data_IF_077397568039
#
_entry.id   IF_077397568039
#
_cell.length_a   1.000
_cell.length_b   1.000
_cell.length_c   1.000
_cell.angle_alpha   90.00
_cell.angle_beta   90.00
_cell.angle_gamma   90.00
#
_symmetry.space_group_name_H-M   'P 1'
#
loop_
_entity.id
_entity.type
_entity.pdbx_description
1 polymer ?
#
# COMPACT_ATOMS: atom_id res chain seq x y z
N UNK A 1 35.67 12.33 -23.02
CA UNK A 1 35.64 10.87 -23.68
C UNK A 1 36.13 9.59 -23.15
N UNK A 2 35.50 8.88 -22.19
CA UNK A 2 36.18 7.30 -21.74
C UNK A 2 35.07 7.29 -20.27
N UNK A 3 34.48 6.38 -20.12
CA UNK A 3 33.61 5.94 -18.91
C UNK A 3 32.31 5.05 -19.40
N UNK A 4 32.03 4.29 -20.20
CA UNK A 4 30.31 3.64 -20.45
C UNK A 4 30.73 2.33 -20.91
N UNK A 5 31.83 1.66 -20.63
CA UNK A 5 32.13 0.35 -20.90
C UNK A 5 32.13 -0.87 -20.53
N UNK A 6 31.95 -0.71 -19.18
CA UNK A 6 31.68 -1.78 -18.35
C UNK A 6 30.65 -2.51 -17.79
N UNK A 7 29.95 -2.34 -18.22
CA UNK A 7 28.70 -3.01 -18.05
C UNK A 7 27.43 -4.16 -18.96
N UNK A 8 28.43 -3.98 -19.90
CA UNK A 8 27.51 -4.87 -21.29
C UNK A 8 28.24 -6.82 -20.80
N UNK A 9 28.41 -7.05 -20.21
CA UNK A 9 29.16 -8.34 -20.04
C UNK A 9 28.70 -9.33 -19.27
N UNK A 10 27.66 -8.81 -18.33
CA UNK A 10 26.96 -9.98 -17.00
C UNK A 10 25.55 -9.99 -17.50
N UNK A 11 25.09 -9.87 -18.75
CA UNK A 11 23.28 -10.07 -19.45
C UNK A 11 23.40 -10.85 -20.49
N UNK A 12 24.25 -11.30 -20.94
CA UNK A 12 24.67 -12.00 -21.98
C UNK A 12 23.95 -13.69 -22.12
N UNK A 13 24.22 -14.53 -20.57
CA UNK A 13 24.52 -15.98 -20.28
C UNK A 13 22.88 -16.47 -19.83
N UNK A 14 21.88 -15.61 -20.50
CA UNK A 14 20.42 -15.69 -20.16
C UNK A 14 20.12 -15.80 -21.35
N UNK A 15 20.54 -16.34 -22.83
CA UNK A 15 19.91 -15.89 -23.73
C UNK A 15 19.81 -16.77 -25.03
N UNK A 16 21.15 -18.08 -24.19
CA UNK A 16 20.86 -19.37 -25.32
C UNK A 16 20.34 -20.56 -24.37
N UNK A 17 18.91 -20.90 -24.87
CA UNK A 17 18.38 -22.00 -24.96
C UNK A 17 19.36 -23.33 -25.60
N UNK A 18 20.01 -24.17 -25.14
CA UNK A 18 21.09 -25.51 -25.85
C UNK A 18 20.55 -26.64 -25.14
N UNK A 19 20.00 -27.85 -25.58
CA UNK A 19 19.50 -28.93 -25.25
C UNK A 19 20.56 -29.92 -24.53
N UNK A 20 20.18 -30.16 -23.63
CA UNK A 20 21.47 -31.29 -22.31
C UNK A 20 21.08 -32.81 -23.47
N UNK A 21 22.50 -33.33 -23.49
CA UNK A 21 22.47 -34.63 -23.95
C UNK A 21 22.37 -35.66 -22.60
N UNK A 22 21.25 -36.95 -23.05
CA UNK A 22 21.79 -38.03 -22.84
C UNK A 22 23.12 -38.68 -22.66
N UNK A 23 22.74 -38.87 -21.35
CA UNK A 23 23.83 -40.34 -20.82
C UNK A 23 24.03 -40.38 -19.35
N UNK A 24 24.06 -41.59 -18.94
CA UNK A 24 24.26 -41.76 -17.82
C UNK A 24 23.16 -41.71 -16.12
N UNK A 25 22.84 -42.50 -16.48
CA UNK A 25 21.93 -43.60 -15.17
C UNK A 25 22.79 -43.87 -14.33
N UNK A 26 21.83 -43.99 -12.43
CA UNK A 26 22.35 -45.10 -11.71
C UNK A 26 23.10 -44.45 -10.40
N UNK A 27 22.31 -44.60 -9.50
CA UNK A 27 22.47 -44.25 -7.77
C UNK A 27 22.21 -43.23 -7.68
N UNK A 28 21.75 -42.86 -6.34
CA UNK A 28 21.40 -43.74 -5.15
C UNK A 28 20.59 -42.82 -4.06
N UNK A 29 19.69 -42.86 -3.24
CA UNK A 29 19.56 -42.06 -2.20
C UNK A 29 20.27 -41.93 -0.86
N UNK A 30 21.13 -41.26 -0.26
CA UNK A 30 20.83 -40.93 0.97
C UNK A 30 20.75 -39.28 1.59
N UNK A 31 20.55 -39.31 2.57
CA UNK A 31 19.97 -38.14 3.40
C UNK A 31 21.53 -37.65 4.13
N UNK A 32 21.80 -36.79 4.22
CA UNK A 32 22.11 -35.83 5.49
C UNK A 32 21.78 -34.77 5.98
N UNK A 33 21.45 -34.16 7.21
CA UNK A 33 21.12 -33.03 7.15
C UNK A 33 22.07 -32.08 7.97
N UNK A 34 22.20 -30.88 7.81
CA UNK A 34 22.57 -30.11 9.04
C UNK A 34 22.40 -28.53 8.88
N UNK A 35 21.01 -27.79 9.00
CA UNK A 35 20.56 -27.13 9.65
C UNK A 35 19.63 -27.41 10.71
N UNK A 36 19.86 -27.09 11.75
CA UNK A 36 19.30 -27.00 13.21
C UNK A 36 17.97 -25.56 13.06
N UNK A 37 17.69 -24.65 12.33
CA UNK A 37 16.47 -23.39 12.25
C UNK A 37 15.68 -23.46 11.28
N UNK A 38 15.25 -24.36 10.21
CA UNK A 38 14.65 -24.69 9.55
C UNK A 38 13.65 -25.25 9.28
N UNK A 39 13.49 -26.30 10.60
CA UNK A 39 12.37 -27.32 11.01
C UNK A 39 10.91 -26.29 11.48
N UNK A 40 11.02 -25.59 10.62
CA UNK A 40 9.31 -25.35 10.68
C UNK A 40 8.46 -24.90 9.66
N UNK A 41 8.81 -25.74 9.24
CA UNK A 41 7.55 -25.99 7.50
C UNK A 41 7.18 -27.43 7.84
N UNK A 42 5.69 -27.80 7.16
CA UNK A 42 4.70 -29.34 6.96
C UNK A 42 5.29 -29.75 8.20
N UNK A 43 4.41 -29.70 9.67
CA UNK A 43 3.42 -31.06 10.07
C UNK A 43 2.17 -30.71 9.07
N UNK A 44 2.11 -31.63 8.28
CA UNK A 44 0.97 -31.95 8.02
C UNK A 44 0.10 -32.57 9.42
N UNK A 45 -0.76 -31.61 9.82
CA UNK A 45 -0.68 -31.62 11.26
C UNK A 45 -1.94 -32.76 11.27
N UNK A 46 -1.58 -33.94 12.52
CA UNK A 46 -1.86 -34.98 12.43
C UNK A 46 -3.28 -34.87 13.31
N UNK A 47 -3.95 -33.80 12.91
CA UNK A 47 -5.18 -33.17 13.34
C UNK A 47 -6.01 -33.52 12.30
N UNK A 48 -5.76 -33.59 11.00
CA UNK A 48 -6.17 -33.24 9.92
C UNK A 48 -6.83 -34.25 9.50
N UNK A 49 -6.81 -35.71 10.28
CA UNK A 49 -6.87 -37.29 9.93
C UNK A 49 -7.93 -37.61 10.54
N UNK A 50 -7.48 -36.75 11.91
CA UNK A 50 -9.01 -37.28 13.19
C UNK A 50 -10.22 -36.92 12.52
N UNK A 51 -10.39 -35.79 12.39
CA UNK A 51 -11.55 -34.43 11.90
C UNK A 51 -12.33 -35.09 10.77
N UNK A 52 -11.70 -35.89 9.58
CA UNK A 52 -12.43 -36.52 8.43
C UNK A 52 -13.04 -37.46 8.65
N UNK A 53 -13.73 -38.21 10.24
CA UNK A 53 -14.38 -39.10 10.57
C UNK A 53 -15.19 -38.61 11.82
N UNK A 54 -15.58 -37.19 11.62
CA UNK A 54 -16.32 -36.59 12.50
C UNK A 54 -17.59 -36.14 11.96
N UNK A 55 -18.39 -36.19 12.91
CA UNK A 55 -19.95 -36.21 12.69
C UNK A 55 -20.62 -34.77 11.97
N UNK A 56 -20.44 -35.11 10.60
CA UNK A 56 -21.14 -33.96 9.75
C UNK A 56 -22.84 -33.73 10.09
N UNK A 57 -22.26 -32.51 10.45
CA UNK A 57 -24.26 -32.15 11.10
C UNK A 57 -24.69 -31.50 9.07
N UNK A 58 -26.35 -31.74 9.81
CA UNK A 58 -26.62 -30.72 8.65
C UNK A 58 -27.14 -29.28 8.57
N UNK A 59 -26.62 -28.69 7.44
CA UNK A 59 -26.66 -27.25 7.34
C UNK A 59 -27.71 -26.82 7.34
N UNK A 60 -28.13 -25.83 7.94
CA UNK A 60 -29.52 -25.29 8.14
C UNK A 60 -29.69 -24.17 7.19
N UNK A 61 -30.76 -24.02 6.58
CA UNK A 61 -31.22 -23.34 5.47
C UNK A 61 -30.79 -21.95 6.01
N UNK A 62 -30.01 -21.19 5.21
CA UNK A 62 -29.59 -19.75 5.37
C UNK A 62 -29.53 -18.83 4.28
N UNK A 63 -29.89 -17.27 4.44
CA UNK A 63 -29.71 -16.04 3.63
C UNK A 63 -29.88 -16.95 1.96
N UNK A 64 -31.10 -17.24 2.27
CA UNK A 64 -32.28 -18.03 1.11
C UNK A 64 -32.12 -18.58 0.51
N UNK A 65 -31.08 -19.75 0.78
CA UNK A 65 -30.94 -21.05 0.46
C UNK A 65 -31.24 -22.51 0.97
N UNK A 66 -31.84 -23.12 0.16
CA UNK A 66 -31.97 -24.59 0.92
C UNK A 66 -30.95 -25.60 0.99
N UNK A 67 -30.31 -25.95 1.79
CA UNK A 67 -29.12 -26.76 1.87
C UNK A 67 -29.45 -28.44 2.45
N UNK A 68 -30.71 -28.52 2.30
CA UNK A 68 -31.16 -29.92 2.60
C UNK A 68 -30.03 -31.00 1.50
N UNK A 69 -29.96 -31.84 2.54
CA UNK A 69 -28.30 -32.88 2.18
C UNK A 69 -27.36 -32.52 2.05
N UNK A 70 -27.00 -30.80 2.22
CA UNK A 70 -25.50 -30.04 2.69
C UNK A 70 -25.33 -30.93 3.90
N UNK A 71 -23.87 -31.14 4.20
CA UNK A 71 -23.74 -31.76 5.71
C UNK A 71 -21.85 -30.36 5.97
N UNK A 72 -21.98 -30.20 7.10
CA UNK A 72 -20.33 -29.89 7.69
C UNK A 72 -19.98 -30.21 8.88
N UNK A 73 -18.57 -30.15 9.00
CA UNK A 73 -18.13 -30.92 10.24
C UNK A 73 -17.46 -29.88 11.07
N UNK A 74 -17.05 -29.85 12.01
CA UNK A 74 -16.38 -28.52 13.20
C UNK A 74 -15.04 -28.10 12.74
N UNK A 75 -14.34 -28.89 11.70
CA UNK A 75 -13.19 -28.50 11.05
C UNK A 75 -13.06 -27.73 9.92
N UNK A 76 -14.86 -27.67 9.04
CA UNK A 76 -14.72 -26.81 7.70
C UNK A 76 -14.70 -27.39 6.41
N UNK A 77 -15.09 -28.96 6.60
CA UNK A 77 -15.10 -29.26 5.69
C UNK A 77 -16.42 -29.66 5.37
N UNK A 78 -16.92 -29.47 4.08
CA UNK A 78 -18.19 -29.49 3.67
C UNK A 78 -18.68 -30.50 2.76
N UNK A 79 -19.80 -31.59 2.87
CA UNK A 79 -20.07 -32.50 1.91
C UNK A 79 -21.87 -31.65 1.43
N UNK A 80 -21.56 -32.19 0.16
CA UNK A 80 -22.22 -32.00 -0.73
C UNK A 80 -23.53 -32.86 -0.53
N UNK A 81 -24.50 -32.69 -1.78
CA UNK A 81 -25.95 -33.49 -1.61
C UNK A 81 -25.67 -34.77 -2.06
N UNK A 82 -24.90 -35.04 -2.82
CA UNK A 82 -24.38 -36.27 -3.21
C UNK A 82 -23.58 -37.00 -2.20
N UNK A 83 -23.05 -36.84 -1.14
CA UNK A 83 -22.45 -37.12 0.03
C UNK A 83 -20.48 -36.79 -0.78
N UNK A 84 -20.01 -36.01 -1.62
CA UNK A 84 -18.36 -35.32 -1.77
C UNK A 84 -18.27 -34.84 -0.71
N UNK A 85 -17.13 -34.94 -0.10
CA UNK A 85 -16.82 -33.65 0.63
C UNK A 85 -15.41 -33.03 -0.08
N UNK A 86 -15.33 -32.12 0.84
CA UNK A 86 -14.43 -30.67 0.17
C UNK A 86 -14.26 -29.66 1.46
N UNK A 87 -12.75 -29.21 1.33
CA UNK A 87 -12.65 -27.80 1.95
C UNK A 87 -13.31 -26.47 1.81
N UNK A 88 -13.87 -26.76 0.52
CA UNK A 88 -14.34 -25.54 -0.69
C UNK A 88 -13.43 -25.30 -1.79
N UNK A 89 -13.15 -24.55 -2.33
CA UNK A 89 -12.86 -23.16 -3.20
C UNK A 89 -11.64 -21.92 -2.99
N UNK A 90 -10.81 -21.59 -3.05
CA UNK A 90 -10.29 -20.05 -3.17
C UNK A 90 -10.45 -19.71 -5.01
N UNK A 91 -10.74 -18.84 -5.50
CA UNK A 91 -10.68 -18.19 -6.95
C UNK A 91 -9.74 -17.25 -6.58
N UNK A 92 -9.30 -17.15 -6.08
CA UNK A 92 -8.53 -15.40 -5.28
C UNK A 92 -6.94 -15.47 -6.12
N UNK A 93 -6.85 -14.82 -7.24
CA UNK A 93 -5.63 -14.50 -7.51
C UNK A 93 -3.94 -14.69 -6.66
N UNK A 94 -4.52 -14.43 -5.25
CA UNK A 94 -3.77 -14.87 -3.95
C UNK A 94 -4.39 -15.55 -3.48
N UNK A 95 -4.15 -16.94 -3.29
CA UNK A 95 -4.90 -18.31 -2.86
C UNK A 95 -4.49 -17.94 -0.94
N UNK A 96 -3.36 -17.35 -0.58
CA UNK A 96 -3.25 -17.13 0.81
C UNK A 96 -3.86 -15.35 0.94
N UNK A 97 -5.30 -15.80 1.66
CA UNK A 97 -5.48 -14.69 2.19
C UNK A 97 -7.21 -14.38 1.61
N UNK A 98 -7.96 -15.27 0.49
CA UNK A 98 -9.23 -15.17 0.08
C UNK A 98 -9.79 -16.07 1.26
N UNK A 99 -11.17 -16.32 1.15
CA UNK A 99 -11.97 -16.65 1.68
C UNK A 99 -12.46 -18.29 1.24
N UNK A 100 -12.67 -19.14 2.02
CA UNK A 100 -12.41 -20.86 0.97
C UNK A 100 -14.30 -20.56 0.92
N UNK A 101 -14.95 -21.37 -0.34
CA UNK A 101 -16.06 -21.69 -0.34
C UNK A 101 -16.70 -22.30 -1.44
N UNK A 102 -18.08 -22.98 -1.18
CA UNK A 102 -18.01 -23.44 -1.79
C UNK A 102 -19.56 -23.50 -2.70
N UNK A 103 -20.14 -24.06 -4.09
CA UNK A 103 -21.09 -23.83 -4.37
C UNK A 103 -22.48 -24.94 -3.87
N UNK A 104 -23.30 -24.10 -3.37
CA UNK A 104 -24.74 -24.69 -2.81
C UNK A 104 -26.10 -24.17 -3.58
N UNK A 105 -25.59 -25.27 -4.42
CA UNK A 105 -26.91 -25.17 -5.40
C UNK A 105 -27.53 -24.31 -6.76
N UNK A 106 -25.81 -24.18 -6.88
CA UNK A 106 -25.46 -22.86 -8.25
C UNK A 106 -24.95 -21.46 -6.95
N UNK A 107 -25.39 -21.26 -5.75
CA UNK A 107 -24.98 -20.25 -5.25
C UNK A 107 -23.50 -20.24 -4.27
N UNK A 108 -22.72 -19.62 -4.70
CA UNK A 108 -21.59 -19.15 -3.76
C UNK A 108 -21.93 -18.80 -2.70
N UNK A 109 -20.82 -20.03 -1.34
CA UNK A 109 -21.73 -19.42 -0.21
C UNK A 109 -20.11 -19.61 0.70
N UNK A 110 -19.65 -18.96 1.35
CA UNK A 110 -18.25 -19.04 2.29
C UNK A 110 -18.41 -20.08 3.47
N UNK A 111 -17.22 -21.05 3.61
CA UNK A 111 -17.37 -22.17 4.14
C UNK A 111 -17.80 -21.58 5.55
N UNK A 112 -16.57 -20.77 6.19
CA UNK A 112 -16.53 -20.56 7.02
C UNK A 112 -17.96 -19.57 8.10
N UNK A 113 -18.59 -19.11 6.96
CA UNK A 113 -20.38 -19.25 7.15
C UNK A 113 -21.42 -20.60 7.53
N UNK A 114 -20.69 -21.31 6.42
CA UNK A 114 -21.68 -22.66 6.46
C UNK A 114 -21.46 -22.88 7.54
N UNK A 115 -19.86 -23.31 8.21
CA UNK A 115 -19.38 -23.67 9.60
C UNK A 115 -20.09 -22.72 11.04
N UNK A 116 -20.35 -21.26 10.80
CA UNK A 116 -20.88 -20.40 11.98
C UNK A 116 -22.59 -20.30 11.90
N UNK A 117 -23.43 -20.98 10.82
CA UNK A 117 -24.46 -20.90 10.93
C UNK A 117 -25.24 -22.30 11.25
N UNK A 118 -23.98 -23.65 11.50
CA UNK A 118 -24.74 -24.84 11.49
C UNK A 118 -23.94 -24.64 13.45
N UNK A 119 -22.65 -23.97 13.82
CA UNK A 119 -22.34 -24.75 14.96
C UNK A 119 -22.45 -23.57 16.10
N UNK A 120 -22.43 -22.13 15.99
CA UNK A 120 -22.71 -21.15 16.40
C UNK A 120 -23.92 -19.85 16.10
N UNK A 121 -24.75 -21.12 16.35
CA UNK A 121 -26.26 -20.28 16.04
C UNK A 121 -26.56 -19.85 17.44
N UNK A 122 -26.53 -20.64 18.81
CA UNK A 122 -26.33 -19.72 19.99
C UNK A 122 -25.93 -18.07 20.13
N UNK A 123 -24.34 -17.96 19.74
CA UNK A 123 -23.93 -16.68 19.59
C UNK A 123 -24.51 -15.52 18.86
N UNK A 124 -25.03 -16.15 17.50
CA UNK A 124 -25.29 -15.09 16.72
C UNK A 124 -27.09 -14.82 17.39
N UNK A 125 -28.01 -15.74 18.31
CA UNK A 125 -29.08 -15.54 18.89
C UNK A 125 -28.93 -14.32 20.00
N UNK A 126 -27.46 -14.99 20.60
CA UNK A 126 -27.48 -13.73 21.92
C UNK A 126 -27.07 -12.51 20.99
N UNK A 127 -26.39 -12.28 20.08
CA UNK A 127 -25.88 -10.97 19.47
C UNK A 127 -27.15 -10.66 18.64
N UNK A 128 -28.39 -10.81 18.45
CA UNK A 128 -29.30 -10.59 17.66
C UNK A 128 -30.74 -10.05 18.45
N UNK A 129 -30.44 -10.57 20.12
CA UNK A 129 -31.13 -10.12 21.29
C UNK A 129 -30.48 -8.91 21.72
N UNK A 130 -29.46 -8.57 21.80
CA UNK A 130 -28.94 -7.80 22.07
C UNK A 130 -28.69 -6.46 21.22
N UNK A 131 -29.14 -6.69 19.89
CA UNK A 131 -28.56 -5.84 18.86
C UNK A 131 -29.55 -6.10 17.88
N UNK A 132 -30.85 -5.94 18.26
CA UNK A 132 -32.09 -6.35 17.25
C UNK A 132 -31.92 -5.45 15.70
N UNK A 133 -32.50 -6.12 14.84
CA UNK A 133 -32.14 -5.35 13.41
C UNK A 133 -30.71 -5.21 12.85
N UNK A 134 -29.58 -5.24 14.16
CA UNK A 134 -28.34 -5.35 13.08
C UNK A 134 -28.08 -6.44 12.59
N UNK A 135 -26.41 -6.51 11.48
CA UNK A 135 -26.35 -7.46 10.51
C UNK A 135 -25.09 -7.90 11.04
N UNK A 136 -24.93 -9.32 11.45
CA UNK A 136 -23.28 -9.86 11.83
C UNK A 136 -23.26 -10.95 10.54
N UNK A 137 -21.33 -10.86 10.74
CA UNK A 137 -20.46 -11.21 9.77
C UNK A 137 -19.54 -12.09 10.86
N UNK A 138 -19.22 -12.94 10.35
CA UNK A 138 -18.19 -13.73 10.66
C UNK A 138 -16.94 -13.55 10.38
N UNK A 139 -16.26 -13.86 11.90
CA UNK A 139 -14.31 -13.31 12.05
C UNK A 139 -14.02 -14.58 12.06
N UNK A 140 -12.65 -14.73 11.63
CA UNK A 140 -11.45 -15.74 11.86
C UNK A 140 -10.72 -14.60 12.97
N UNK A 141 -10.70 -15.57 14.23
CA UNK A 141 -9.85 -14.75 15.28
C UNK A 141 -8.55 -14.84 14.99
N UNK A 142 -8.21 -15.40 14.45
CA UNK A 142 -6.34 -16.11 14.43
C UNK A 142 -6.20 -14.91 12.76
N UNK A 143 -7.38 -14.57 11.85
CA UNK A 143 -7.02 -14.20 10.96
C UNK A 143 -7.19 -14.39 9.71
N UNK A 144 -6.98 -15.87 9.83
CA UNK A 144 -6.32 -16.78 8.71
C UNK A 144 -7.85 -17.14 8.24
N UNK A 145 -8.09 -16.55 7.18
CA UNK A 145 -9.59 -17.07 6.19
C UNK A 145 -9.69 -18.44 5.45
N UNK A 146 -8.15 -19.19 5.81
CA UNK A 146 -8.67 -21.12 5.38
C UNK A 146 -9.11 -22.09 6.39
N UNK A 147 -8.61 -20.92 7.82
CA UNK A 147 -8.93 -21.71 8.98
C UNK A 147 -10.32 -21.61 9.60
N UNK A 148 -11.33 -21.89 8.81
CA UNK A 148 -12.76 -22.19 8.95
C UNK A 148 -12.80 -23.38 10.27
N UNK A 149 -12.01 -23.48 11.33
CA UNK A 149 -12.36 -24.67 12.67
C UNK A 149 -13.21 -23.36 13.20
N UNK A 150 -14.54 -24.34 13.94
CA UNK A 150 -15.39 -23.94 14.48
C UNK A 150 -14.88 -22.73 16.14
N UNK A 151 -13.89 -23.43 16.06
CA UNK A 151 -12.79 -22.71 17.41
C UNK A 151 -12.29 -21.31 16.96
N UNK A 152 -11.79 -21.35 15.43
CA UNK A 152 -11.31 -20.23 15.14
C UNK A 152 -12.59 -19.12 14.28
N UNK A 153 -14.09 -19.72 14.82
CA UNK A 153 -14.43 -18.32 13.85
C UNK A 153 -15.78 -17.87 15.78
N UNK A 154 -16.29 -16.61 14.79
CA UNK A 154 -17.14 -15.95 15.51
C UNK A 154 -17.90 -14.76 15.40
N UNK A 155 -19.19 -14.96 15.35
CA UNK A 155 -20.00 -13.73 15.11
C UNK A 155 -19.99 -12.60 15.94
N UNK A 156 -19.68 -11.17 14.96
CA UNK A 156 -19.39 -10.11 14.99
C UNK A 156 -20.06 -9.05 14.76
N UNK A 157 -20.50 -7.84 15.47
CA UNK A 157 -21.26 -6.26 14.68
C UNK A 157 -20.48 -6.04 14.01
N UNK A 158 -21.08 -5.29 12.84
CA UNK A 158 -19.90 -4.90 11.95
C UNK A 158 -18.84 -3.47 12.51
N UNK A 159 -19.57 -3.40 13.32
CA UNK A 159 -19.06 -1.80 13.69
C UNK A 159 -17.83 -2.65 14.76
N UNK A 160 -17.93 -3.31 15.50
CA UNK A 160 -16.76 -4.41 16.03
C UNK A 160 -16.30 -5.00 14.97
N UNK A 161 -16.31 -5.74 13.95
CA UNK A 161 -15.18 -6.09 12.91
C UNK A 161 -14.53 -5.23 12.40
N UNK A 162 -15.34 -3.97 12.24
CA UNK A 162 -14.43 -2.75 11.54
C UNK A 162 -13.29 -1.99 12.80
N UNK A 163 -13.46 -2.13 14.06
CA UNK A 163 -12.84 -1.57 14.80
C UNK A 163 -11.95 -2.62 15.03
N UNK A 164 -11.64 -4.27 15.41
CA UNK A 164 -11.01 -5.21 14.86
C UNK A 164 -9.93 -4.99 14.44
N UNK A 165 -10.51 -4.79 12.69
CA UNK A 165 -9.40 -4.17 11.70
C UNK A 165 -9.08 -3.69 11.93
N UNK A 166 -9.50 -2.16 11.99
CA UNK A 166 -8.25 -1.33 12.15
C UNK A 166 -7.36 -0.87 13.25
N UNK A 167 -7.39 -1.97 14.43
CA UNK A 167 -6.39 -2.02 15.46
C UNK A 167 -5.76 -3.81 15.12
N UNK A 168 -5.87 -4.55 14.33
CA UNK A 168 -5.14 -5.35 13.46
C UNK A 168 -3.97 -5.21 12.38
N UNK A 169 -4.98 -3.79 11.57
CA UNK A 169 -3.72 -3.70 10.83
C UNK A 169 -2.62 -2.65 11.30
N UNK A 170 -1.27 -3.46 10.33
CA UNK A 170 0.26 -2.79 10.70
C UNK A 170 0.45 -1.83 9.60
N UNK A 171 0.49 -0.78 10.64
CA UNK A 171 0.81 0.44 10.37
C UNK A 171 2.54 1.02 10.21
N UNK A 172 3.11 1.68 9.48
CA UNK A 172 1.87 2.35 8.15
C UNK A 172 1.61 1.06 7.03
N UNK A 173 -0.05 1.74 6.62
CA UNK A 173 -0.16 0.18 5.58
C UNK A 173 0.42 0.34 4.71
N UNK A 174 1.00 -1.04 3.86
CA UNK A 174 2.07 -0.82 2.25
C UNK A 174 1.46 -0.03 1.43
N UNK A 175 2.13 0.61 0.34
CA UNK A 175 1.23 1.87 -0.49
C UNK A 175 0.41 0.61 -0.89
N UNK A 176 -0.93 1.14 -1.45
CA UNK A 176 -1.65 0.24 -2.21
C UNK A 176 -0.68 -0.13 -3.52
N UNK A 177 -0.93 -1.21 -4.30
CA UNK A 177 -0.30 -1.68 -5.15
C UNK A 177 -0.58 -0.64 -6.58
N UNK A 178 -1.52 0.48 -6.27
CA UNK A 178 -2.21 1.08 -7.64
C UNK A 178 -1.42 2.47 -7.09
N UNK A 179 -1.28 2.57 -6.15
CA UNK A 179 0.11 3.94 -5.75
C UNK A 179 1.31 3.87 -5.59
N UNK A 180 2.34 3.05 -5.83
CA UNK A 180 3.35 2.52 -5.98
C UNK A 180 4.11 3.27 -7.46
N UNK A 181 4.92 3.93 -7.50
CA UNK A 181 5.88 4.07 -8.42
C UNK A 181 5.75 3.27 -9.54
N UNK A 182 6.06 3.47 -11.04
CA UNK A 182 6.58 2.25 -12.10
C UNK A 182 7.61 2.89 -12.74
N UNK A 183 8.69 1.69 -13.04
CA UNK A 183 9.45 2.37 -13.90
C UNK A 183 8.96 1.24 -15.19
N UNK A 184 9.00 2.33 -16.57
CA UNK A 184 8.50 1.81 -17.71
C UNK A 184 9.63 1.61 -18.31
N UNK A 185 10.28 0.12 -19.27
CA UNK A 185 11.14 0.22 -20.08
C UNK A 185 10.52 -0.12 -21.36
N UNK A 186 11.16 1.04 -22.25
CA UNK A 186 10.82 0.99 -24.13
C UNK A 186 11.38 -0.58 -23.90
N UNK A 187 10.63 -1.68 -24.61
CA UNK A 187 11.49 -2.95 -25.13
C UNK A 187 12.11 -3.02 -26.49
N UNK A 188 12.37 -2.02 -27.14
CA UNK A 188 13.12 -1.94 -28.42
C UNK A 188 14.23 -0.82 -28.01
N UNK A 189 13.73 0.56 -27.72
CA UNK A 189 14.84 1.51 -27.25
C UNK A 189 15.79 1.08 -26.03
N UNK A 190 15.23 0.39 -25.13
CA UNK A 190 15.87 0.57 -23.99
C UNK A 190 15.35 1.99 -23.03
N UNK A 191 14.61 2.82 -23.56
CA UNK A 191 13.90 3.97 -23.14
C UNK A 191 13.39 3.85 -21.39
N UNK A 192 14.13 4.94 -20.61
CA UNK A 192 13.18 4.45 -19.31
C UNK A 192 12.37 5.49 -18.84
N UNK A 193 11.51 5.49 -18.52
CA UNK A 193 9.79 6.81 -18.23
C UNK A 193 9.77 6.22 -16.74
N UNK A 194 9.94 7.30 -15.64
CA UNK A 194 9.12 7.02 -14.02
C UNK A 194 8.13 7.66 -14.36
N UNK A 195 7.23 7.00 -13.60
CA UNK A 195 6.00 7.24 -13.63
C UNK A 195 5.08 7.07 -12.38
N UNK A 196 4.50 8.00 -11.50
CA UNK A 196 4.56 8.11 -9.63
C UNK A 196 3.25 6.68 -9.75
N UNK A 197 2.04 6.75 -10.80
CA UNK A 197 2.01 5.27 -10.41
C UNK A 197 1.42 4.45 -11.48
N UNK A 198 0.91 3.68 -11.29
CA UNK A 198 0.23 2.48 -12.31
C UNK A 198 -0.85 3.57 -13.42
N UNK A 199 -1.56 4.09 -12.61
CA UNK A 199 -2.74 5.40 -13.65
C UNK A 199 -1.93 5.91 -14.46
N UNK A 200 -0.59 6.79 -14.15
CA UNK A 200 -0.11 7.20 -14.34
C UNK A 200 0.64 7.01 -15.92
N UNK A 201 1.11 6.07 -16.23
CA UNK A 201 1.51 4.99 -17.13
C UNK A 201 0.38 4.36 -17.80
N UNK A 202 -0.68 3.77 -17.23
CA UNK A 202 -1.94 3.48 -17.73
C UNK A 202 -2.32 4.85 -18.89
N UNK A 203 -2.99 6.13 -18.10
CA UNK A 203 -2.95 6.86 -18.89
C UNK A 203 -2.14 7.62 -20.24
N UNK A 204 -0.85 7.54 -19.93
CA UNK A 204 0.37 7.42 -20.98
C UNK A 204 -0.09 6.92 -22.11
N UNK A 205 -0.14 5.11 -22.17
CA UNK A 205 0.25 4.37 -22.91
C UNK A 205 -1.59 3.78 -23.59
N UNK A 206 -2.64 4.90 -23.06
CA UNK A 206 -3.94 4.85 -23.44
C UNK A 206 -4.90 3.90 -23.39
N UNK A 207 -4.47 3.22 -21.81
CA UNK A 207 -5.27 2.24 -21.11
C UNK A 207 -5.90 1.99 -20.29
N UNK A 208 -6.82 1.35 -19.94
CA UNK A 208 -7.84 0.86 -18.95
C UNK A 208 -6.64 0.36 -17.54
N UNK A 209 -6.39 0.51 -16.14
CA UNK A 209 -5.53 0.37 -15.66
C UNK A 209 -5.89 -1.26 -14.90
N UNK A 210 -6.93 -1.62 -14.99
CA UNK A 210 -7.29 -2.77 -14.61
C UNK A 210 -6.80 -3.95 -15.29
N UNK A 211 -6.35 -3.61 -16.59
CA UNK A 211 -5.35 -4.32 -17.88
C UNK A 211 -3.70 -4.90 -17.01
N UNK A 212 -3.46 -3.76 -16.61
CA UNK A 212 -1.89 -4.04 -16.60
C UNK A 212 -1.99 -4.82 -14.96
N UNK A 213 -3.30 -4.77 -14.03
CA UNK A 213 -2.77 -6.27 -12.97
C UNK A 213 -2.28 -7.47 -13.59
N UNK A 214 -1.38 -7.90 -13.09
CA UNK A 214 -0.77 -9.82 -13.46
C UNK A 214 0.25 -9.63 -14.45
N UNK A 215 0.13 -8.32 -15.35
CA UNK A 215 1.37 -8.53 -16.27
C UNK A 215 2.07 -7.67 -16.26
N UNK A 216 2.46 -7.07 -14.98
CA UNK A 216 3.96 -6.42 -14.77
C UNK A 216 5.07 -7.23 -14.50
N UNK A 217 6.28 -7.00 -15.32
CA UNK A 217 7.27 -7.62 -15.01
C UNK A 217 7.22 -9.01 -15.99
N UNK A 218 6.05 -9.20 -16.41
CA UNK A 218 6.10 -10.34 -17.61
C UNK A 218 5.81 -10.20 -18.83
N UNK A 219 4.80 -8.93 -19.14
CA UNK A 219 4.73 -8.64 -20.55
C UNK A 219 4.61 -7.21 -20.86
N UNK A 220 4.86 -7.52 -22.38
CA UNK A 220 5.10 -5.67 -22.98
C UNK A 220 3.77 -5.20 -23.06
N UNK A 221 3.24 -4.22 -22.78
CA UNK A 221 2.14 -3.06 -22.69
C UNK A 221 2.52 -2.81 -23.73
N UNK A 222 1.76 -2.14 -25.04
CA UNK A 222 2.24 -1.17 -26.40
C UNK A 222 3.79 -0.71 -25.87
N UNK A 223 4.60 -2.16 -26.04
CA UNK A 223 6.12 -2.12 -26.34
C UNK A 223 6.85 -1.43 -24.98
N UNK A 224 5.95 -1.66 -23.84
CA UNK A 224 6.85 -0.93 -22.70
C UNK A 224 6.92 -2.09 -21.59
N UNK A 225 7.98 -2.73 -21.12
CA UNK A 225 7.99 -3.96 -19.71
C UNK A 225 8.13 -2.57 -18.67
N UNK A 226 7.19 -3.13 -17.72
CA UNK A 226 6.64 -2.37 -16.49
C UNK A 226 6.97 -3.00 -15.07
N UNK A 227 7.98 -2.52 -14.22
CA UNK A 227 8.50 -2.95 -12.85
C UNK A 227 7.94 -1.87 -12.01
N UNK A 228 7.04 -2.62 -10.96
CA UNK A 228 7.14 -1.91 -9.87
C UNK A 228 8.30 -1.84 -8.93
N UNK A 229 7.89 -0.33 -8.74
CA UNK A 229 9.37 0.07 -7.91
C UNK A 229 8.99 0.03 -6.56
N UNK A 230 10.25 -0.12 -5.43
CA UNK A 230 9.93 -0.43 -4.16
C UNK A 230 10.03 1.40 -3.87
N UNK A 231 9.10 1.69 -2.51
CA UNK A 231 8.85 2.84 -1.85
C UNK A 231 10.20 3.40 -1.88
N UNK A 232 10.59 4.32 -2.75
CA UNK A 232 11.36 4.98 -2.79
C UNK A 232 12.13 5.69 -1.42
N UNK A 233 12.90 5.25 -0.93
CA UNK A 233 14.20 5.78 0.21
C UNK A 233 15.39 6.76 -0.37
N UNK A 234 14.92 8.11 0.25
CA UNK A 234 15.63 9.21 -0.19
C UNK A 234 16.65 9.06 0.91
N UNK A 235 18.42 9.59 0.55
CA UNK A 235 19.20 9.69 1.80
C UNK A 235 19.03 10.97 2.70
N UNK A 236 18.92 10.49 3.76
CA UNK A 236 19.17 11.97 4.81
C UNK A 236 17.58 12.48 5.58
N UNK A 237 16.79 11.85 3.95
CA UNK A 237 15.46 11.86 4.64
C UNK A 237 15.06 11.43 6.25
N UNK A 238 14.35 12.82 6.73
CA UNK A 238 13.65 12.93 7.91
C UNK A 238 11.73 12.75 8.20
N UNK A 239 11.63 11.93 8.66
CA UNK A 239 9.93 12.30 8.84
C UNK A 239 9.59 12.58 9.96
N UNK A 240 8.77 13.62 10.54
CA UNK A 240 8.38 13.77 11.80
C UNK A 240 6.72 14.12 11.57
N UNK A 241 6.40 14.39 12.73
CA UNK A 241 4.72 14.06 13.32
C UNK A 241 4.02 15.55 12.82
N UNK A 242 2.87 15.63 12.45
CA UNK A 242 2.06 16.97 12.35
C UNK A 242 1.03 17.22 13.35
N UNK A 243 1.90 17.48 14.15
CA UNK A 243 0.73 17.26 15.55
C UNK A 243 0.11 18.51 15.98
N UNK A 244 -0.12 19.48 15.27
CA UNK A 244 -0.76 20.76 15.10
C UNK A 244 -1.89 20.36 14.09
N UNK A 245 -2.09 18.92 13.70
CA UNK A 245 -3.43 18.62 13.04
C UNK A 245 -4.43 18.02 14.10
N UNK A 246 -4.02 17.87 15.27
CA UNK A 246 -4.86 16.90 16.44
C UNK A 246 -6.37 18.04 16.75
N UNK A 247 -5.71 18.94 16.81
CA UNK A 247 -7.10 20.05 17.69
C UNK A 247 -8.07 20.59 16.67
N UNK A 248 -7.89 20.60 15.10
CA UNK A 248 -9.00 20.93 14.66
C UNK A 248 -9.21 19.67 13.98
N UNK A 249 -8.52 18.71 14.31
CA UNK A 249 -9.04 16.85 13.82
C UNK A 249 -10.02 16.31 14.93
N UNK A 250 -9.94 17.00 16.14
CA UNK A 250 -10.71 16.26 16.73
C UNK A 250 -9.78 15.25 17.48
N UNK A 251 -9.00 14.71 17.54
CA UNK A 251 -8.32 13.11 17.46
C UNK A 251 -6.57 13.27 17.09
N UNK A 252 -5.79 12.32 17.41
CA UNK A 252 -4.67 11.95 17.00
C UNK A 252 -4.91 12.16 15.65
N UNK A 253 -3.57 12.62 14.84
CA UNK A 253 -3.31 12.44 13.35
C UNK A 253 -2.30 11.77 13.24
N UNK A 254 -1.65 11.02 12.80
CA UNK A 254 -1.05 9.93 12.69
C UNK A 254 -0.03 10.36 11.22
N UNK A 255 0.15 11.30 10.92
CA UNK A 255 0.07 12.10 9.43
C UNK A 255 1.67 12.63 9.74
N UNK A 256 2.62 12.28 8.53
CA UNK A 256 4.05 12.76 8.87
C UNK A 256 4.49 13.84 7.72
N UNK A 257 4.87 14.59 8.11
CA UNK A 257 5.62 15.20 6.84
C UNK A 257 7.47 15.69 7.02
N UNK A 258 7.99 14.98 5.60
CA UNK A 258 9.30 14.75 5.32
C UNK A 258 10.06 16.55 5.01
N UNK A 259 11.64 15.98 5.45
CA UNK A 259 12.23 17.20 5.46
C UNK A 259 12.89 17.11 3.95
N UNK A 260 12.33 17.00 3.07
CA UNK A 260 11.97 16.62 1.69
C UNK A 260 11.19 17.21 0.70
N UNK A 261 10.03 17.34 1.91
CA UNK A 261 8.89 18.17 1.52
C UNK A 261 7.65 16.95 0.86
N UNK A 262 8.13 15.94 1.10
CA UNK A 262 6.85 14.35 1.08
C UNK A 262 6.47 14.71 2.29
N UNK A 263 5.19 14.35 1.80
CA UNK A 263 3.77 13.93 3.16
C UNK A 263 3.64 12.71 3.15
N UNK A 264 3.44 12.01 4.56
CA UNK A 264 3.25 10.61 4.77
C UNK A 264 1.61 10.48 5.86
N UNK A 265 0.73 10.06 4.84
CA UNK A 265 -0.77 10.20 5.37
C UNK A 265 -1.59 9.09 6.21
N UNK A 266 -2.12 8.94 7.15
CA UNK A 266 -2.13 8.16 7.86
C UNK A 266 -2.17 6.40 7.75
N UNK A 267 -2.50 6.17 6.37
CA UNK A 267 -2.79 4.80 5.89
C UNK A 267 -1.37 5.06 5.47
N UNK A 268 -0.21 5.56 5.45
CA UNK A 268 1.24 4.87 5.34
C UNK A 268 1.83 5.74 3.74
N UNK A 269 0.52 6.08 2.84
CA UNK A 269 1.15 6.67 1.63
C UNK A 269 2.40 7.71 1.94
N UNK A 270 2.93 7.79 1.09
CA UNK A 270 4.10 9.11 0.65
C UNK A 270 3.41 9.79 -0.15
N UNK A 271 3.34 11.07 -0.09
CA UNK A 271 3.61 12.12 -1.48
C UNK A 271 3.69 13.07 -1.85
N UNK A 272 4.23 13.07 -2.76
CA UNK A 272 4.93 15.00 -2.65
C UNK A 272 3.16 15.69 -2.98
N UNK A 273 3.06 15.71 -2.78
CA UNK A 273 1.18 16.48 -3.26
C UNK A 273 1.16 16.83 -4.50
N UNK A 274 -0.16 17.35 -4.35
CA UNK A 274 -0.61 17.90 -6.34
C UNK A 274 0.17 18.94 -6.39
N UNK A 275 0.19 19.55 -7.63
CA UNK A 275 0.79 20.26 -8.43
C UNK A 275 -0.69 21.09 -7.93
N UNK A 276 -0.39 22.22 -7.45
CA UNK A 276 -1.59 23.64 -7.67
C UNK A 276 -0.87 24.70 -8.53
N UNK A 277 -1.96 25.58 -8.85
CA UNK A 277 -1.10 26.57 -9.53
C UNK A 277 0.06 26.93 -9.47
N UNK A 278 0.71 26.89 -8.14
CA UNK A 278 2.22 27.70 -7.97
C UNK A 278 2.50 26.76 -6.61
N UNK A 279 1.82 26.16 -5.73
CA UNK A 279 2.47 25.49 -4.52
C UNK A 279 1.83 23.85 -4.72
N UNK A 280 2.55 22.85 -3.84
CA UNK A 280 1.94 21.74 -3.76
C UNK A 280 0.93 21.35 -2.54
N UNK A 281 0.20 20.62 -2.89
CA UNK A 281 -1.26 20.44 -1.67
C UNK A 281 -1.33 19.47 -1.87
N UNK A 282 -1.98 19.31 -0.24
CA UNK A 282 -2.17 17.51 0.38
C UNK A 282 -3.31 17.30 0.98
N UNK A 283 -4.69 16.69 0.86
CA UNK A 283 -5.56 16.84 2.11
C UNK A 283 -5.12 15.77 2.84
N UNK A 284 -5.40 16.60 3.89
CA UNK A 284 -5.14 15.71 5.58
C UNK A 284 -6.44 15.83 6.02
N UNK A 285 -6.85 14.81 7.22
CA UNK A 285 -7.74 14.68 8.00
C UNK A 285 -8.70 15.72 7.60
N UNK A 286 -9.76 15.96 6.59
CA UNK A 286 -10.65 16.30 5.97
C UNK A 286 -10.48 17.48 5.56
N UNK A 287 -9.46 17.87 5.47
CA UNK A 287 -8.48 19.24 5.10
C UNK A 287 -8.28 19.43 3.75
N UNK A 288 -8.95 19.79 2.50
CA UNK A 288 -8.55 19.34 1.57
C UNK A 288 -6.99 19.96 1.05
N UNK A 289 -6.75 21.49 1.30
CA UNK A 289 -5.80 22.26 0.93
C UNK A 289 -4.81 22.41 1.51
N UNK A 290 -3.62 21.56 2.16
CA UNK A 290 -2.83 22.19 3.13
C UNK A 290 -1.55 22.55 1.97
N UNK A 291 -1.10 23.19 2.28
CA UNK A 291 0.47 23.74 1.42
C UNK A 291 1.21 23.00 2.07
N UNK A 292 1.95 22.13 1.45
CA UNK A 292 3.21 21.37 1.63
C UNK A 292 4.51 22.16 2.07
N UNK A 293 5.08 23.13 1.68
CA UNK A 293 6.17 23.89 1.85
C UNK A 293 5.58 24.44 3.35
N UNK A 294 4.43 24.98 3.83
CA UNK A 294 3.77 25.12 5.24
C UNK A 294 3.84 24.26 5.87
N UNK A 295 3.76 23.17 5.81
CA UNK A 295 3.25 21.81 6.46
C UNK A 295 4.96 21.51 6.89
N UNK A 296 5.83 21.32 5.82
CA UNK A 296 7.20 21.49 6.15
C UNK A 296 7.93 22.34 7.09
N UNK A 297 7.90 24.04 7.05
CA UNK A 297 7.97 24.80 7.64
C UNK A 297 7.75 24.86 9.53
N UNK A 298 6.48 24.36 9.63
CA UNK A 298 5.77 24.40 10.57
C UNK A 298 6.79 22.73 11.55
N UNK A 299 7.30 22.10 10.82
CA UNK A 299 7.82 20.94 11.88
C UNK A 299 8.98 20.88 11.64
N UNK A 300 9.78 21.60 10.84
CA UNK A 300 11.19 21.85 10.46
C UNK A 300 11.86 22.56 10.94
N UNK A 301 10.84 24.06 11.14
CA UNK A 301 11.11 25.41 11.33
C UNK A 301 10.62 26.24 12.57
N UNK A 302 9.84 25.22 13.38
CA UNK A 302 9.07 25.66 14.40
C UNK A 302 9.51 26.56 15.32
N UNK A 303 10.94 26.42 16.03
CA UNK A 303 11.57 27.18 17.07
C UNK A 303 11.96 28.78 16.05
N UNK A 304 12.54 28.76 14.57
CA UNK A 304 12.46 29.98 14.10
C UNK A 304 11.06 30.96 13.64
N UNK A 305 9.88 30.13 13.90
CA UNK A 305 9.07 30.82 14.18
C UNK A 305 8.36 31.18 15.51
N UNK A 306 8.90 30.37 16.51
CA UNK A 306 8.51 30.96 18.20
C UNK A 306 9.48 31.94 18.14
N UNK A 307 10.58 31.82 17.50
CA UNK A 307 11.58 33.38 18.00
C UNK A 307 10.32 34.69 17.16
N UNK A 308 10.24 34.53 15.89
CA UNK A 308 9.85 35.94 15.23
C UNK A 308 8.25 36.11 16.02
N UNK A 309 7.80 35.00 16.77
CA UNK A 309 6.43 34.78 17.59
C UNK A 309 6.65 36.08 18.95
N UNK A 310 7.78 35.72 19.61
CA UNK A 310 8.39 36.31 20.82
C UNK A 310 8.49 37.60 20.29
N UNK A 311 9.15 38.26 19.34
CA UNK A 311 9.47 39.13 18.60
C UNK A 311 8.07 40.12 18.69
N UNK A 312 6.76 39.84 18.62
CA UNK A 312 5.60 40.30 18.74
C UNK A 312 5.20 40.02 17.30
N UNK A 313 5.40 39.53 16.49
CA UNK A 313 4.74 39.31 15.22
C UNK A 313 3.67 37.95 15.17
N UNK A 314 2.85 38.42 14.99
CA UNK A 314 1.24 37.41 15.19
C UNK A 314 1.20 36.31 14.51
N UNK A 315 1.48 34.71 15.01
CA UNK A 315 1.52 33.74 14.03
C UNK A 315 0.85 33.53 12.61
N UNK A 316 -0.50 33.92 12.44
CA UNK A 316 -1.12 33.99 11.38
C UNK A 316 -1.01 34.57 10.02
N UNK A 317 0.12 35.99 10.30
CA UNK A 317 0.45 36.49 9.62
C UNK A 317 2.09 36.15 9.08
N UNK A 318 2.69 35.17 9.73
CA UNK A 318 3.72 34.79 9.02
C UNK A 318 3.82 33.96 7.91
N UNK A 319 4.64 34.24 7.08
CA UNK A 319 4.88 33.43 5.45
C UNK A 319 5.79 32.67 5.67
N UNK A 320 5.90 31.50 4.83
CA UNK A 320 7.03 30.89 4.26
C UNK A 320 7.43 31.23 3.17
N UNK A 321 8.70 31.37 3.12
CA UNK A 321 9.38 31.67 1.95
C UNK A 321 10.35 30.37 1.37
N UNK A 322 10.24 30.33 -0.13
CA UNK A 322 11.63 29.67 -0.82
C UNK A 322 12.97 29.92 -0.85
N UNK A 323 14.22 29.48 -0.55
CA UNK A 323 15.21 30.47 -0.04
C UNK A 323 15.40 30.87 -2.06
N UNK A 324 15.31 30.03 -2.73
CA UNK A 324 15.98 29.28 -3.84
C UNK A 324 15.11 30.14 -5.07
N UNK A 325 13.77 30.64 -4.33
CA UNK A 325 12.51 31.26 -5.21
C UNK A 325 11.99 30.22 -6.05
N UNK A 326 12.24 28.69 -5.85
CA UNK A 326 11.11 27.89 -6.81
C UNK A 326 10.18 26.98 -5.75
N UNK A 327 8.96 27.51 -6.05
CA UNK A 327 7.48 27.10 -5.09
C UNK A 327 7.60 25.64 -5.21
N UNK A 328 8.50 24.73 -6.00
CA UNK A 328 7.42 23.74 -6.60
C UNK A 328 8.95 22.59 -5.03
N UNK A 329 10.26 23.30 -4.95
CA UNK A 329 11.10 23.15 -3.72
C UNK A 329 10.92 23.19 -2.23
N UNK A 330 10.15 21.92 -2.03
CA UNK A 330 9.55 22.06 -0.76
C UNK A 330 11.04 21.35 0.23
N UNK A 331 12.06 20.99 0.27
CA UNK A 331 13.10 20.51 1.20
C UNK A 331 13.13 21.88 2.06
N UNK A 332 13.42 21.15 3.51
CA UNK A 332 13.40 22.26 4.79
C UNK A 332 14.34 22.58 4.71
N UNK A 333 15.56 22.48 4.12
CA UNK A 333 17.13 23.59 4.26
C UNK A 333 16.54 24.83 3.13
N UNK A 334 15.72 24.70 1.88
CA UNK A 334 15.33 25.91 1.19
C UNK A 334 13.72 26.72 1.89
N UNK A 335 13.06 26.22 2.89
CA UNK A 335 12.62 26.68 3.49
C UNK A 335 12.93 27.77 5.03
N UNK A 336 12.08 28.90 5.18
CA UNK A 336 12.07 30.04 6.16
C UNK A 336 10.84 30.54 6.29
N UNK A 337 10.78 31.18 7.94
CA UNK A 337 10.03 31.86 7.98
C UNK A 337 10.29 33.37 8.05
N UNK A 338 9.38 33.97 7.56
CA UNK A 338 9.70 35.73 7.44
C UNK A 338 8.14 36.13 7.69
N UNK A 339 8.27 37.65 8.10
CA UNK A 339 7.25 38.44 8.14
C UNK A 339 6.92 39.34 7.10
N UNK A 340 5.28 39.54 7.07
CA UNK A 340 5.04 40.11 5.90
C UNK A 340 6.34 41.37 5.55
N UNK A 341 6.78 42.12 6.26
CA UNK A 341 7.32 43.13 5.60
C UNK A 341 8.81 42.26 4.84
N UNK A 342 9.10 41.58 5.62
CA UNK A 342 10.67 40.97 5.26
C UNK A 342 10.38 40.50 3.93
N UNK A 343 9.70 39.62 3.95
CA UNK A 343 9.19 39.06 2.24
C UNK A 343 8.68 40.22 1.22
N UNK A 344 8.39 41.16 1.62
CA UNK A 344 7.77 42.18 0.67
C UNK A 344 9.03 42.72 0.64
N UNK A 345 10.16 43.25 1.37
CA UNK A 345 11.60 44.19 1.33
C UNK A 345 12.20 42.81 0.14
N UNK A 346 12.10 41.43 0.21
CA UNK A 346 13.04 40.20 -0.48
C UNK A 346 12.50 40.45 -1.95
N UNK A 347 11.27 40.40 -1.97
CA UNK A 347 10.29 39.99 -3.24
C UNK A 347 10.85 41.53 -4.33
N UNK A 348 10.62 42.85 -3.59
CA UNK A 348 11.26 44.30 -3.72
C UNK A 348 12.69 43.97 -4.51
N UNK A 349 13.65 43.40 -3.49
CA UNK A 349 14.69 43.76 -4.29
C UNK A 349 15.40 42.35 -5.30
N UNK A 350 14.48 41.37 -4.99
CA UNK A 350 14.31 40.25 -6.52
C UNK A 350 14.16 40.68 -7.82
N UNK A 351 13.04 41.68 -7.66
CA UNK A 351 12.04 42.49 -8.68
C UNK A 351 13.03 43.44 -9.15
N UNK A 352 13.80 44.27 -8.39
CA UNK A 352 15.07 45.19 -8.64
C UNK A 352 16.14 44.58 -9.79
N UNK A 353 16.54 43.46 -8.93
CA UNK A 353 17.65 42.70 -9.74
C UNK A 353 17.45 42.40 -11.01
N UNK A 354 16.35 41.91 -10.83
CA UNK A 354 15.30 40.96 -12.02
C UNK A 354 15.42 42.10 -13.40
N UNK A 355 15.59 43.47 -12.50
CA UNK A 355 15.25 44.95 -14.30
C UNK A 355 16.26 45.34 -14.16
N UNK A 356 17.39 45.05 -13.48
CA UNK A 356 18.78 45.12 -14.08
C UNK A 356 18.81 45.07 -15.25
N UNK A 357 19.45 45.43 -16.55
CA UNK A 357 20.03 45.41 -17.45
C UNK A 357 21.30 44.39 -17.35
N UNK A 358 21.15 43.30 -18.30
CA UNK A 358 22.67 42.36 -18.10
C UNK A 358 23.67 42.83 -17.85
N UNK A 359 24.50 42.81 -17.02
CA UNK A 359 25.78 43.33 -17.38
C UNK A 359 26.88 43.41 -17.59
N UNK A 360 27.26 43.81 -18.61
CA UNK A 360 28.16 43.11 -20.20
C UNK A 360 29.47 42.32 -19.46
N UNK A 361 28.99 41.12 -19.69
CA UNK A 361 30.54 39.87 -18.85
C UNK A 361 30.09 38.80 -18.58
N UNK A 362 28.63 38.48 -18.32
CA UNK A 362 28.87 37.15 -17.51
C UNK A 362 26.89 36.02 -18.56
N UNK A 363 27.32 35.88 -19.71
CA UNK A 363 26.56 35.38 -20.74
C UNK A 363 26.68 33.56 -20.78
N UNK A 364 27.77 33.12 -19.74
CA UNK A 364 27.91 31.60 -19.73
C UNK A 364 27.44 30.62 -18.99
N UNK A 365 26.44 31.36 -17.76
CA UNK A 365 25.62 30.71 -16.77
C UNK A 365 24.32 30.31 -16.90
N UNK A 366 23.74 31.25 -17.48
CA UNK A 366 22.25 30.82 -17.20
C UNK A 366 21.32 29.84 -17.95
N UNK A 367 22.14 29.00 -19.52
CA UNK A 367 21.88 28.11 -20.16
C UNK A 367 21.55 26.73 -19.56
N UNK A 368 22.34 26.64 -18.73
CA UNK A 368 22.39 25.02 -18.12
C UNK A 368 21.08 25.05 -17.22
N UNK A 369 20.32 25.54 -16.27
CA UNK A 369 19.35 25.24 -15.35
C UNK A 369 17.60 25.22 -15.76
N UNK A 370 17.62 24.97 -17.28
CA UNK A 370 16.29 24.90 -17.90
C UNK A 370 15.72 23.39 -18.46
N UNK A 371 16.92 22.64 -18.66
CA UNK A 371 16.85 21.17 -19.20
C UNK A 371 17.60 20.53 -17.90
N UNK A 372 16.64 20.19 -17.17
CA UNK A 372 16.92 18.43 -16.40
C UNK A 372 16.02 18.42 -14.92
#
# INVERSE_FOLDING_TARGET
MFATLTKALELDLWRRRLPLPLSFIQHGRQRFSSCQFCQKGSDTDASDETCAVSNFLPVPSFDGVDTTGWGVSRCGHVRDSRGAVSRGYSRGRHVEGDYLSSHVRGKKKPVHRIVAETFLQEQKEQLQQRYPGERFDVDHIDGNKQNNAVSNLQWMTRKDHAKKTVFTLVRPRPLSTQGRAVLAVNAKTGEERRFPTFDSFAKFVGIFNRLLYGKVGRWTIKGWRIFREPPEKLEGEKFRRMAFLDEGAGRTVRAYVSSHGRVRHENGRVTWGSQGTMYRVVGIAKRPNLFVHRLVAEVFHAGAKAKLIADGNPSESLQVDHIDGCPTNNRADNLQWMTPSMHAKKTAEVTRRRRQPPVAGDVDSEVSNRLS
#
